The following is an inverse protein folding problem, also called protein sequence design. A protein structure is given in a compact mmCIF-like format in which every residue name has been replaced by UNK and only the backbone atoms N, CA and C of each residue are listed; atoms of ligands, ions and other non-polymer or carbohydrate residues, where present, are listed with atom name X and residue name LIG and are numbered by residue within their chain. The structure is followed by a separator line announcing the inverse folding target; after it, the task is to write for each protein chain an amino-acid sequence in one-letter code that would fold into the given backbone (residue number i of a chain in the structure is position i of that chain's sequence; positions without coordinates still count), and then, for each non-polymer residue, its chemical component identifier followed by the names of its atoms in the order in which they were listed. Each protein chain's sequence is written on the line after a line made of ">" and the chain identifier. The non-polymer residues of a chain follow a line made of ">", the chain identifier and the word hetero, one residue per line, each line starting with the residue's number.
data_IF_758393064288
#
_entry.id   IF_758393064288
#
_cell.length_a   1.000
_cell.length_b   1.000
_cell.length_c   1.000
_cell.angle_alpha   90.00
_cell.angle_beta   90.00
_cell.angle_gamma   90.00
#
_symmetry.space_group_name_H-M   'P 1'
#
loop_
_entity.id
_entity.type
_entity.pdbx_description
1 polymer ?
#
# COMPACT_ATOMS: atom_id res chain seq x y z
N UNK A 1 13.73 -12.41 4.28
CA UNK A 1 12.84 -12.52 3.72
C UNK A 1 12.02 -11.30 2.87
N UNK A 2 12.08 -10.43 2.05
CA UNK A 2 11.81 -9.12 1.72
C UNK A 2 9.78 -9.10 1.12
N UNK A 3 9.28 -7.84 1.67
CA UNK A 3 8.42 -7.55 0.96
C UNK A 3 8.59 -6.54 -0.06
N UNK A 4 8.38 -6.61 -0.98
CA UNK A 4 7.87 -5.81 -2.25
C UNK A 4 7.46 -4.98 -1.84
N UNK A 5 7.37 -3.43 -1.95
CA UNK A 5 6.30 -1.95 -2.08
C UNK A 5 6.67 -1.62 -2.76
N UNK A 6 5.42 -1.20 -3.92
CA UNK A 6 5.91 -0.05 -5.38
C UNK A 6 5.19 1.18 -5.05
N UNK A 7 5.49 2.21 -4.76
CA UNK A 7 4.89 3.57 -4.68
C UNK A 7 5.06 3.56 -6.37
N UNK A 8 3.45 4.24 -7.05
CA UNK A 8 3.30 4.77 -8.53
C UNK A 8 2.54 6.22 -7.76
N UNK A 9 3.46 7.15 -8.48
CA UNK A 9 2.31 8.27 -8.55
C UNK A 9 2.09 8.79 -9.96
N UNK A 10 0.80 7.86 -10.12
CA UNK A 10 0.44 8.76 -11.61
C UNK A 10 -0.21 10.18 -11.62
N UNK A 11 0.31 10.76 -11.99
CA UNK A 11 0.19 12.45 -12.56
C UNK A 11 -0.88 12.23 -13.69
N UNK A 12 -2.04 11.96 -12.86
CA UNK A 12 -3.29 11.69 -14.21
C UNK A 12 -3.73 13.82 -13.93
N UNK A 13 -3.61 14.23 -14.90
CA UNK A 13 -3.70 15.34 -14.95
C UNK A 13 -4.89 16.29 -14.48
N UNK A 14 -6.54 15.53 -13.80
CA UNK A 14 -7.24 16.00 -13.28
C UNK A 14 -7.57 15.18 -11.80
N UNK A 15 -6.75 14.13 -11.21
CA UNK A 15 -6.58 14.10 -9.94
C UNK A 15 -5.43 13.55 -9.68
N UNK A 16 -4.50 14.00 -9.03
CA UNK A 16 -3.11 13.45 -7.92
C UNK A 16 -3.55 12.49 -7.98
N UNK A 17 -3.32 11.12 -8.23
CA UNK A 17 -3.68 9.91 -7.09
C UNK A 17 -2.44 9.44 -6.95
N UNK A 18 -2.07 9.11 -5.40
CA UNK A 18 -0.73 8.47 -4.73
C UNK A 18 -1.40 7.39 -4.70
N UNK A 19 -0.38 5.99 -5.31
CA UNK A 19 -0.86 4.42 -4.86
C UNK A 19 0.33 4.10 -4.53
N UNK A 20 0.12 3.25 -3.61
CA UNK A 20 0.95 2.00 -3.69
C UNK A 20 0.69 0.74 -3.18
N UNK A 21 1.51 -0.18 -3.96
CA UNK A 21 1.56 -1.61 -4.21
C UNK A 21 1.98 -2.46 -3.04
N UNK A 22 0.78 -2.95 -2.06
CA UNK A 22 1.75 -4.17 -1.46
C UNK A 22 1.80 -5.44 -1.42
N UNK A 23 2.57 -5.33 -1.92
CA UNK A 23 2.93 -7.77 -1.99
C UNK A 23 1.82 -8.42 -0.76
N UNK A 24 1.31 -9.03 -1.67
CA UNK A 24 0.44 -10.09 -0.48
C UNK A 24 1.67 -10.98 -0.22
N UNK A 25 1.57 -11.06 0.91
CA UNK A 25 2.61 -12.05 1.54
C UNK A 25 2.11 -12.94 2.65
N UNK A 26 1.66 -14.19 2.97
CA UNK A 26 1.11 -15.18 3.81
C UNK A 26 1.37 -14.82 5.16
N UNK A 27 2.61 -14.18 5.51
CA UNK A 27 3.43 -14.32 6.94
C UNK A 27 2.41 -13.08 7.28
N UNK A 28 2.90 -12.00 6.84
CA UNK A 28 2.03 -10.79 7.33
C UNK A 28 0.06 -10.34 6.53
N UNK A 29 0.33 -11.08 6.25
CA UNK A 29 -1.16 -11.26 5.67
C UNK A 29 -2.15 -10.33 6.93
N UNK A 30 -2.04 -10.62 7.61
CA UNK A 30 -3.55 -10.32 9.11
C UNK A 30 -2.91 -9.28 9.72
N UNK A 31 -1.39 -8.61 9.83
CA UNK A 31 -0.73 -7.36 9.85
C UNK A 31 -1.57 -6.01 8.78
N UNK A 32 -0.97 -6.60 7.85
CA UNK A 32 -1.13 -5.77 6.33
C UNK A 32 -2.83 -5.67 6.40
N UNK A 33 -3.51 -6.51 6.50
CA UNK A 33 -5.26 -6.31 7.05
C UNK A 33 -5.45 -5.36 7.82
N UNK A 34 -5.02 -5.71 8.87
CA UNK A 34 -5.37 -4.30 10.02
C UNK A 34 -5.11 -3.25 9.30
N UNK A 35 -3.63 -3.46 9.52
CA UNK A 35 -3.24 -1.82 8.81
C UNK A 35 -4.26 -1.28 7.41
N UNK A 36 -4.83 -1.80 6.94
CA UNK A 36 -5.42 -1.22 5.72
C UNK A 36 -7.22 -0.96 6.32
N UNK A 37 -7.04 -1.70 7.17
CA UNK A 37 -8.53 -1.49 8.08
C UNK A 37 -8.65 -0.18 8.69
N UNK A 38 -7.77 0.11 9.58
CA UNK A 38 -7.01 1.40 9.88
C UNK A 38 -7.12 2.14 9.18
N UNK A 39 -6.68 2.14 7.95
CA UNK A 39 -6.95 3.56 6.71
C UNK A 39 -7.83 3.56 6.17
N UNK A 40 -8.56 2.59 5.83
CA UNK A 40 -10.02 2.23 5.13
C UNK A 40 -10.93 3.18 4.80
N UNK A 41 -11.22 4.00 5.93
CA UNK A 41 -12.28 5.42 6.20
C UNK A 41 -11.79 6.37 5.23
N UNK A 42 -10.22 6.37 5.14
CA UNK A 42 -9.43 7.42 4.15
C UNK A 42 -8.38 6.95 2.94
N UNK A 43 -8.75 6.13 2.32
CA UNK A 43 -8.05 5.67 1.35
C UNK A 43 -8.51 4.68 0.84
N UNK A 44 -8.82 4.74 -0.48
CA UNK A 44 -9.29 3.72 -1.65
C UNK A 44 -8.49 2.66 -1.90
N UNK A 45 -9.13 1.27 -1.51
CA UNK A 45 -8.79 0.19 -1.37
C UNK A 45 -9.14 -0.84 -2.62
N UNK A 46 -8.06 -0.54 -3.27
CA UNK A 46 -8.60 -1.69 -4.86
C UNK A 46 -8.08 -2.96 -4.67
N UNK A 47 -8.41 -4.20 -3.54
CA UNK A 47 -8.14 -5.58 -3.98
C UNK A 47 -8.96 -6.28 -4.89
N UNK A 48 -8.56 -6.40 -6.50
CA UNK A 48 -9.13 -7.72 -7.17
C UNK A 48 -8.27 -8.90 -6.78
N UNK A 49 -9.92 -9.51 -6.14
CA UNK A 49 -9.98 -10.60 -5.30
C UNK A 49 -9.00 -11.96 -6.35
N UNK A 50 -8.35 -12.57 -5.60
CA UNK A 50 -7.63 -13.97 -6.12
C UNK A 50 -6.37 -13.67 -7.20
N UNK A 51 -6.44 -12.64 -8.28
CA UNK A 51 -5.30 -12.84 -9.66
C UNK A 51 -4.22 -11.83 -8.99
N UNK A 52 -4.16 -10.64 -8.24
CA UNK A 52 -3.42 -9.85 -8.19
C UNK A 52 -2.35 -10.20 -6.62
N UNK A 53 -1.02 -10.04 -6.91
CA UNK A 53 -0.08 -10.63 -6.08
C UNK A 53 0.17 -9.11 -4.98
N UNK A 54 -0.60 -8.20 -5.04
CA UNK A 54 -0.39 -7.20 -4.65
C UNK A 54 -2.07 -6.24 -4.26
N UNK A 55 -1.74 -5.73 -3.27
CA UNK A 55 -2.47 -4.81 -2.68
C UNK A 55 -2.47 -3.38 -3.19
N UNK A 56 -3.42 -2.77 -4.13
CA UNK A 56 -3.09 -1.29 -4.28
C UNK A 56 -3.91 -0.19 -3.44
N UNK A 57 -3.04 0.69 -3.08
CA UNK A 57 -3.80 1.26 -1.88
C UNK A 57 -3.92 2.50 -2.50
N UNK A 58 -4.60 3.71 -2.82
CA UNK A 58 -4.54 4.87 -3.45
C UNK A 58 -5.21 5.69 -2.67
N UNK A 59 -4.91 7.14 -2.83
CA UNK A 59 -5.11 8.34 -2.23
C UNK A 59 -4.77 9.56 -2.80
N UNK A 60 -5.71 10.78 -2.38
CA UNK A 60 -5.55 12.04 -2.77
C UNK A 60 -4.76 12.64 -2.30
N UNK A 61 -4.33 12.15 -0.79
CA UNK A 61 -3.83 13.28 0.61
C UNK A 61 -2.71 12.20 -0.10
N UNK A 62 -1.15 12.87 -0.09
CA UNK A 62 -0.21 12.23 0.04
C UNK A 62 0.21 11.52 1.30
N UNK A 63 -0.29 12.17 2.21
CA UNK A 63 0.17 11.86 3.77
C UNK A 63 -0.10 10.87 4.11
N UNK A 64 -1.11 10.65 3.98
CA UNK A 64 -1.87 8.89 4.31
C UNK A 64 -1.20 7.99 3.19
N UNK A 65 -0.93 8.00 2.49
CA UNK A 65 0.42 7.27 1.88
C UNK A 65 1.47 7.06 2.46
N UNK A 66 1.89 8.40 3.04
CA UNK A 66 3.13 7.97 3.76
C UNK A 66 3.04 7.25 5.54
N UNK A 67 2.21 7.97 5.76
CA UNK A 67 1.90 7.05 7.53
C UNK A 67 1.82 5.46 7.11
N UNK A 68 0.95 5.35 6.00
CA UNK A 68 0.89 3.73 5.93
C UNK A 68 2.28 3.46 5.52
N UNK A 69 2.95 3.89 4.89
CA UNK A 69 4.09 2.99 4.22
C UNK A 69 5.44 3.13 5.52
N UNK A 70 5.14 4.73 6.64
CA UNK A 70 5.70 3.92 8.00
C UNK A 70 5.28 3.11 8.81
N UNK A 71 3.65 3.10 8.59
CA UNK A 71 3.38 2.30 9.54
C UNK A 71 3.65 0.64 9.27
N UNK A 72 4.03 0.31 8.07
CA UNK A 72 4.19 -1.02 7.32
C UNK A 72 5.62 -1.35 7.89
N UNK A 73 6.93 -0.39 7.55
CA UNK A 73 8.53 -0.49 7.76
C UNK A 73 8.46 -0.63 9.84
N UNK A 74 7.39 0.01 10.26
CA UNK A 74 7.53 -0.27 11.50
C UNK A 74 6.91 -2.14 11.57
N UNK A 75 6.11 -2.61 11.34
CA UNK A 75 5.42 -3.79 11.32
C UNK A 75 6.25 -4.75 10.86
N UNK A 76 6.90 -4.41 9.82
CA UNK A 76 7.38 -5.55 8.52
C UNK A 76 9.32 -4.98 8.46
N UNK A 77 10.37 -5.26 9.51
CA UNK A 77 11.56 -4.12 9.37
C UNK A 77 11.99 -4.56 8.44
N UNK A 78 11.97 -5.86 7.26
CA UNK A 78 12.29 -6.37 6.08
C UNK A 78 11.43 -5.99 4.60
N UNK A 79 11.37 -4.76 4.70
CA UNK A 79 10.31 -4.54 3.44
C UNK A 79 11.67 -3.51 2.51
N UNK A 80 11.24 -4.17 0.84
CA UNK A 80 12.01 -3.48 -0.39
C UNK A 80 11.11 -2.63 -0.40
N UNK A 81 11.39 -1.44 -0.34
CA UNK A 81 10.82 -0.05 -1.57
C UNK A 81 11.50 -0.44 -2.63
N UNK A 82 10.17 0.02 -3.45
CA UNK A 82 11.04 0.02 -5.52
C UNK A 82 9.88 0.90 -5.53
N UNK A 83 10.55 2.36 -6.46
CA UNK A 83 9.85 3.53 -6.86
C UNK A 83 10.07 3.08 -8.41
N UNK A 84 8.42 3.02 -9.58
CA UNK A 84 8.03 3.10 -10.57
C UNK A 84 7.57 3.96 -11.25
#
# INVERSE_FOLDING_TARGET
>A
MKIKISIKSNIDPDKSHYSVLIQKEKKFLDDINQLIQFFGDNVQISNKYGIHRYYKISSENPALIFSLITALLEIIPEILITQT
#
